data_IF_490771732140
#
_entry.id   IF_490771732140
#
_cell.length_a   1.000
_cell.length_b   1.000
_cell.length_c   1.000
_cell.angle_alpha   90.00
_cell.angle_beta   90.00
_cell.angle_gamma   90.00
#
_symmetry.space_group_name_H-M   'P 1'
#
loop_
_entity.id
_entity.type
_entity.pdbx_description
1 polymer ?
#
# COMPACT_ATOMS: atom_id res chain seq x y z
N UNK A 1 18.26 17.07 3.85
CA UNK A 1 17.81 17.70 2.57
C UNK A 1 18.22 16.06 1.36
N UNK A 2 19.26 15.13 1.73
CA UNK A 2 19.39 14.45 0.36
C UNK A 2 18.64 12.95 0.54
N UNK A 3 18.26 12.32 1.54
CA UNK A 3 17.33 11.31 1.75
C UNK A 3 15.45 11.43 1.14
N UNK A 4 15.07 13.11 1.41
CA UNK A 4 13.90 13.18 0.65
C UNK A 4 14.12 13.41 -0.84
N UNK A 5 15.04 13.74 -1.35
CA UNK A 5 15.51 13.57 -2.69
C UNK A 5 15.84 11.97 -3.49
N UNK A 6 16.21 11.12 -2.84
CA UNK A 6 16.66 9.72 -2.77
C UNK A 6 15.09 9.32 -2.94
N UNK A 7 14.12 9.93 -2.02
CA UNK A 7 12.78 8.73 -1.83
C UNK A 7 11.59 8.89 -3.30
N UNK A 8 12.16 10.66 -3.79
CA UNK A 8 11.43 10.93 -4.85
C UNK A 8 11.77 10.08 -6.11
N UNK A 9 13.23 10.13 -6.39
CA UNK A 9 13.92 9.32 -7.57
C UNK A 9 13.56 8.09 -7.51
N UNK A 10 13.97 6.99 -6.41
CA UNK A 10 13.29 5.94 -6.32
C UNK A 10 12.11 5.49 -6.66
N UNK A 11 10.89 5.96 -6.43
CA UNK A 11 9.83 6.34 -6.73
C UNK A 11 9.26 6.39 -8.31
N UNK A 12 10.03 7.39 -8.88
CA UNK A 12 10.12 7.56 -10.24
C UNK A 12 10.95 6.41 -10.75
N UNK A 13 11.97 5.82 -10.59
CA UNK A 13 12.61 5.03 -11.26
C UNK A 13 12.03 3.73 -11.16
N UNK A 14 11.00 3.16 -10.06
CA UNK A 14 9.75 2.01 -10.03
C UNK A 14 9.22 2.43 -11.21
N UNK A 15 8.27 3.41 -11.19
CA UNK A 15 7.13 3.59 -11.85
C UNK A 15 8.08 3.66 -13.47
N UNK A 16 8.82 3.87 -14.19
CA UNK A 16 9.50 4.03 -14.93
C UNK A 16 9.82 2.28 -16.03
N UNK A 17 10.23 1.71 -14.66
CA UNK A 17 11.06 0.08 -14.99
C UNK A 17 9.33 -0.91 -14.96
N UNK A 18 8.25 -0.33 -14.34
CA UNK A 18 6.96 -1.00 -14.77
C UNK A 18 6.43 -0.90 -16.37
N UNK A 19 6.70 1.06 -16.83
CA UNK A 19 6.38 0.90 -18.06
C UNK A 19 7.12 0.32 -19.62
N UNK A 20 8.11 -0.90 -19.10
CA UNK A 20 8.92 -1.31 -19.99
C UNK A 20 8.81 -3.08 -19.65
N UNK A 21 7.61 -3.47 -19.17
CA UNK A 21 7.43 -5.11 -18.63
C UNK A 21 6.29 -5.40 -19.62
N UNK A 22 7.05 -6.59 -20.25
CA UNK A 22 6.78 -7.39 -21.80
C UNK A 22 5.92 -8.63 -20.95
N UNK A 23 4.76 -9.56 -21.18
CA UNK A 23 3.96 -10.35 -21.21
C UNK A 23 4.48 -11.98 -20.47
N UNK A 24 5.53 -12.10 -20.90
CA UNK A 24 6.07 -13.44 -20.78
C UNK A 24 6.94 -13.75 -19.22
N UNK A 25 7.73 -12.57 -18.42
CA UNK A 25 8.55 -12.91 -17.27
C UNK A 25 8.67 -11.94 -16.26
N UNK A 26 8.01 -11.23 -16.09
CA UNK A 26 8.00 -10.01 -15.08
C UNK A 26 7.33 -10.03 -14.52
N UNK A 27 6.02 -10.61 -14.04
CA UNK A 27 4.85 -10.43 -13.13
C UNK A 27 5.65 -10.59 -12.16
N UNK A 28 6.36 -11.19 -11.73
CA UNK A 28 6.80 -11.57 -10.34
C UNK A 28 7.70 -9.60 -10.14
N UNK A 29 8.58 -9.73 -10.96
CA UNK A 29 9.35 -8.78 -10.86
C UNK A 29 8.76 -7.18 -10.46
N UNK A 30 7.94 -7.03 -11.25
CA UNK A 30 6.61 -6.18 -11.25
C UNK A 30 6.01 -6.23 -9.60
N UNK A 31 5.58 -7.49 -8.82
CA UNK A 31 5.05 -7.43 -7.75
C UNK A 31 5.97 -7.16 -6.68
N UNK A 32 7.53 -7.72 -6.38
CA UNK A 32 8.49 -7.40 -5.95
C UNK A 32 8.78 -6.25 -6.36
N UNK A 33 8.77 -5.17 -6.87
CA UNK A 33 8.84 -3.67 -7.34
C UNK A 33 7.61 -2.92 -6.85
N UNK A 34 6.33 -3.45 -6.75
CA UNK A 34 5.24 -3.18 -5.55
C UNK A 34 5.61 -3.15 -4.76
N UNK A 35 5.97 -4.27 -4.04
CA UNK A 35 6.60 -4.66 -2.53
C UNK A 35 7.09 -3.57 -1.93
N UNK A 36 8.28 -3.41 -2.60
CA UNK A 36 9.84 -2.26 -2.45
C UNK A 36 9.40 -0.45 -2.31
N UNK A 37 8.29 -0.57 -3.29
CA UNK A 37 7.38 0.64 -3.20
C UNK A 37 6.43 1.09 -2.98
N UNK A 38 5.55 -0.04 -1.71
CA UNK A 38 4.97 0.09 -0.41
C UNK A 38 5.68 0.28 0.44
N UNK A 39 7.09 -0.52 0.86
CA UNK A 39 7.82 -0.14 2.12
C UNK A 39 8.18 1.69 1.86
N UNK A 40 8.85 1.61 1.11
CA UNK A 40 9.58 3.02 0.33
C UNK A 40 8.75 4.36 0.36
N UNK A 41 7.18 4.31 0.22
CA UNK A 41 6.53 5.28 0.23
C UNK A 41 5.97 6.16 1.35
N UNK A 42 6.07 5.26 2.57
CA UNK A 42 5.67 6.19 4.01
C UNK A 42 6.46 6.90 4.36
N UNK A 43 6.10 8.06 5.09
CA UNK A 43 6.96 8.84 5.48
C UNK A 43 7.61 9.07 6.65
N UNK A 44 6.87 8.00 7.45
CA UNK A 44 6.80 7.43 8.60
C UNK A 44 8.19 6.87 8.38
N UNK A 45 8.91 6.39 9.99
CA UNK A 45 10.04 5.41 9.96
C UNK A 45 9.77 4.00 9.88
N UNK A 46 10.55 3.20 9.31
CA UNK A 46 10.07 1.58 8.99
C UNK A 46 10.19 1.68 10.72
N UNK A 47 9.54 0.22 10.53
CA UNK A 47 8.93 -0.15 12.19
C UNK A 47 8.24 0.28 12.85
N UNK A 48 8.08 1.37 12.91
CA UNK A 48 6.85 2.50 13.32
C UNK A 48 5.34 1.92 13.13
N UNK A 49 4.11 1.94 13.55
CA UNK A 49 2.91 2.01 13.58
C UNK A 49 2.52 2.63 12.06
N UNK A 50 2.92 4.02 12.45
CA UNK A 50 2.37 4.94 11.28
C UNK A 50 2.79 4.08 9.53
N UNK A 51 4.19 3.88 9.63
CA UNK A 51 5.02 3.17 8.32
C UNK A 51 3.87 2.02 8.14
N UNK A 52 3.57 1.21 8.79
CA UNK A 52 3.52 -0.07 8.79
C UNK A 52 1.91 0.11 7.79
N UNK A 53 1.05 1.07 8.55
CA UNK A 53 -0.33 1.45 8.35
C UNK A 53 -0.24 2.20 6.63
N UNK A 54 0.30 3.24 6.87
CA UNK A 54 0.58 3.33 5.78
C UNK A 54 1.22 3.01 4.28
N UNK A 55 1.93 1.65 3.99
CA UNK A 55 2.84 0.49 3.79
C UNK A 55 1.47 -0.18 3.15
N UNK A 56 0.24 -0.53 4.43
CA UNK A 56 -1.02 -1.15 3.78
C UNK A 56 -2.15 -0.11 3.42
N UNK A 57 -2.23 0.88 3.52
CA UNK A 57 -2.89 1.72 2.69
C UNK A 57 -2.52 1.75 1.05
N UNK A 58 -1.31 1.68 1.14
CA UNK A 58 -0.82 1.68 -0.55
C UNK A 58 -0.52 0.32 -1.11
N UNK A 59 -0.48 -0.19 -0.53
CA UNK A 59 -1.02 -2.16 -1.21
C UNK A 59 -2.54 -2.20 -1.44
N UNK A 60 -3.55 -1.79 -0.87
CA UNK A 60 -4.76 -1.87 -0.76
C UNK A 60 -5.15 -0.95 -2.16
N UNK A 61 -4.86 0.32 -2.12
CA UNK A 61 -4.93 1.05 -3.19
C UNK A 61 -4.81 0.80 -4.71
N UNK A 62 -3.42 -0.30 -4.51
CA UNK A 62 -2.83 -0.49 -5.77
C UNK A 62 -4.08 -1.78 -6.53
N UNK A 63 -3.67 -2.63 -5.17
CA UNK A 63 -5.28 -4.13 -5.35
C UNK A 63 -6.05 -3.41 -5.91
N UNK A 64 -7.05 -2.38 -5.39
CA UNK A 64 -8.00 -1.63 -6.34
C UNK A 64 -8.32 -1.36 -7.29
N UNK A 65 -7.08 -0.50 -7.66
CA UNK A 65 -6.73 -0.12 -9.17
C UNK A 65 -6.40 -1.10 -10.29
N UNK A 66 -5.46 -2.23 -9.69
CA UNK A 66 -6.08 -3.27 -10.31
C UNK A 66 -7.46 -4.06 -11.00
N UNK A 67 -7.99 -4.13 -10.10
CA UNK A 67 -9.53 -4.93 -10.29
C UNK A 67 -10.20 -4.19 -10.98
N UNK A 68 -9.88 -3.38 -11.17
CA UNK A 68 -10.73 -2.41 -12.68
C UNK A 68 -10.79 -2.31 -13.44
N UNK A 69 -9.35 -2.91 -13.98
CA UNK A 69 -9.26 -2.92 -15.25
C UNK A 69 -8.20 -1.71 -15.37
N UNK A 70 -8.10 -0.56 -14.80
CA UNK A 70 -7.32 0.28 -15.14
C UNK A 70 -5.67 -0.19 -14.53
N UNK A 71 -4.89 0.74 -15.72
CA UNK A 71 -3.41 1.08 -15.65
C UNK A 71 -2.99 1.04 -14.19
N UNK A 72 -2.61 0.30 -13.72
CA UNK A 72 -1.45 1.36 -11.80
C UNK A 72 -0.52 1.52 -12.32
N UNK A 73 -0.36 2.81 -11.89
CA UNK A 73 0.60 3.83 -11.10
C UNK A 73 0.90 5.17 -10.50
N UNK A 74 0.21 5.22 -9.99
CA UNK A 74 -0.70 6.61 -8.84
C UNK A 74 -0.67 7.82 -10.68
N UNK A 75 -2.19 7.54 -11.11
CA UNK A 75 -2.61 7.86 -12.23
C UNK A 75 -4.22 8.67 -12.28
N UNK A 76 -5.06 7.56 -11.64
CA UNK A 76 -6.70 7.94 -11.17
C UNK A 76 -6.73 6.90 -10.01
N UNK A 77 -5.84 7.17 -8.95
CA UNK A 77 -6.17 5.70 -7.74
C UNK A 77 -7.72 6.72 -7.38
N UNK A 78 -8.43 6.10 -7.09
CA UNK A 78 -9.97 6.19 -6.53
C UNK A 78 -9.28 5.75 -4.84
N UNK A 79 -8.72 6.67 -4.80
CA UNK A 79 -8.32 6.65 -3.47
C UNK A 79 -9.06 6.28 -2.15
N UNK A 80 -8.80 5.07 -1.31
CA UNK A 80 -9.08 4.80 0.07
C UNK A 80 -9.96 6.22 0.42
N UNK A 81 -10.80 7.37 -0.11
CA UNK A 81 -10.46 8.49 0.65
C UNK A 81 -11.68 8.45 1.82
N UNK A 82 -12.47 7.36 2.10
CA UNK A 82 -12.77 7.34 3.48
C UNK A 82 -12.06 6.77 4.63
N UNK A 83 -11.21 6.05 3.94
CA UNK A 83 -10.37 5.16 4.97
C UNK A 83 -9.09 6.43 5.22
N UNK A 84 -8.54 7.15 4.19
CA UNK A 84 -7.46 8.26 4.62
C UNK A 84 -7.92 9.27 4.97
N UNK A 85 -9.34 9.66 5.05
CA UNK A 85 -10.20 10.73 5.62
C UNK A 85 -10.55 10.53 7.28
N UNK A 86 -10.54 8.85 7.28
CA UNK A 86 -10.89 8.44 8.38
C UNK A 86 -9.27 8.55 9.59
N UNK A 87 -8.23 7.79 9.24
CA UNK A 87 -6.83 8.50 9.55
C UNK A 87 -6.17 10.22 9.59
N UNK A 88 -7.02 10.44 8.65
CA UNK A 88 -6.95 12.27 9.25
C UNK A 88 -7.21 12.58 9.99
N UNK A 89 -9.19 11.95 10.49
CA UNK A 89 -9.97 12.61 11.33
C UNK A 89 -9.30 11.69 13.02
N UNK A 90 -9.24 10.45 12.95
CA UNK A 90 -8.66 9.96 14.11
C UNK A 90 -7.99 9.63 14.84
N UNK A 91 -6.57 9.36 13.61
CA UNK A 91 -4.94 8.92 13.88
C UNK A 91 -5.54 7.55 13.00
N UNK A 92 -4.13 6.85 12.81
CA UNK A 92 -3.58 5.75 12.17
C UNK A 92 -4.41 4.47 12.88
N UNK A 93 -3.93 5.00 14.56
CA UNK A 93 -3.92 3.50 15.55
C UNK A 93 -5.24 3.56 15.97
N UNK A 94 -6.71 4.68 16.15
CA UNK A 94 -8.02 4.31 16.34
C UNK A 94 -8.04 3.84 14.77
N UNK A 95 -8.29 4.31 13.95
CA UNK A 95 -8.50 3.55 12.53
C UNK A 95 -8.11 2.08 12.18
N UNK A 96 -7.02 1.75 12.79
CA UNK A 96 -6.68 0.13 12.89
C UNK A 96 -8.01 -0.22 13.79
N UNK A 97 -7.63 0.08 14.59
CA UNK A 97 -8.31 -1.04 16.02
C UNK A 97 -9.93 -0.91 15.39
N UNK A 98 -10.86 0.57 14.92
CA UNK A 98 -11.67 0.04 14.57
C UNK A 98 -11.84 -0.58 13.45
N UNK A 99 -11.03 -1.20 12.51
CA UNK A 99 -11.12 -1.89 11.16
C UNK A 99 -10.68 -3.50 11.85
N UNK A 100 -10.44 -3.75 12.44
CA UNK A 100 -9.99 -5.07 13.24
C UNK A 100 -10.88 -5.26 13.66
N UNK A 101 -11.31 -4.85 14.71
CA UNK A 101 -12.44 -5.16 15.62
C UNK A 101 -13.92 -5.70 15.31
N UNK A 102 -13.81 -4.74 14.05
CA UNK A 102 -15.19 -5.14 12.96
C UNK A 102 -14.89 -6.19 12.48
N UNK A 103 -16.01 -6.45 11.13
CA UNK A 103 -16.55 -7.67 10.21
C UNK A 103 -15.49 -7.18 9.58
N UNK A 104 -15.01 -8.84 8.46
CA UNK A 104 -14.28 -8.22 7.71
C UNK A 104 -14.36 -7.14 6.22
N UNK A 105 -13.04 -6.46 6.17
CA UNK A 105 -13.69 -5.05 4.94
C UNK A 105 -13.64 -5.96 3.66
N UNK A 106 -14.13 -5.11 2.84
CA UNK A 106 -13.45 -5.79 1.42
C UNK A 106 -11.79 -5.58 1.25
N UNK A 107 -11.72 -4.46 1.93
CA UNK A 107 -10.27 -4.56 1.83
C UNK A 107 -9.12 -6.03 2.17
N UNK A 108 -9.72 -5.95 3.49
CA UNK A 108 -9.17 -7.67 3.74
C UNK A 108 -9.21 -8.42 2.71
N UNK A 109 -10.64 -8.40 2.64
CA UNK A 109 -10.97 -10.01 1.22
C UNK A 109 -9.93 -10.13 -0.08
N UNK A 110 -10.00 -8.33 -0.16
CA UNK A 110 -8.96 -7.84 -1.65
C UNK A 110 -7.58 -8.53 -1.43
N UNK A 111 -7.26 -7.74 -0.61
CA UNK A 111 -5.47 -8.35 0.01
C UNK A 111 -5.12 -9.81 -0.13
N UNK A 112 -6.16 -10.18 0.94
CA UNK A 112 -5.83 -12.11 1.10
C UNK A 112 -6.23 -12.61 -0.39
N UNK A 113 -7.31 -12.59 -0.83
CA UNK A 113 -7.33 -13.25 -2.49
C UNK A 113 -6.13 -12.84 -3.57
N UNK A 114 -5.08 -11.65 -3.12
CA UNK A 114 -4.12 -12.00 -3.73
C UNK A 114 -2.38 -12.03 -3.31
N UNK A 115 -2.70 -12.73 -2.12
CA UNK A 115 -1.46 -13.57 -1.32
C UNK A 115 -0.62 -12.00 -0.62
N UNK A 116 -1.07 -11.19 0.01
CA UNK A 116 -1.04 -9.90 0.37
C UNK A 116 -1.02 -9.78 2.08
N UNK A 117 -1.11 -11.12 2.61
CA UNK A 117 -1.65 -10.74 4.51
C UNK A 117 -0.42 -9.81 4.88
N UNK A 118 0.34 -9.89 4.81
CA UNK A 118 1.01 -9.26 5.34
C UNK A 118 1.00 -7.44 5.39
N UNK A 119 0.05 -6.71 4.15
CA UNK A 119 -0.36 -5.63 4.04
C UNK A 119 -1.67 -5.33 5.04
N UNK A 120 -2.41 -6.49 5.57
CA UNK A 120 -3.37 -6.26 5.87
C UNK A 120 -3.55 -5.10 7.67
N UNK A 121 -4.53 -5.02 7.82
CA UNK A 121 -4.55 -4.38 8.99
C UNK A 121 -4.72 -5.02 10.18
N UNK A 122 -5.05 -6.11 9.96
CA UNK A 122 -4.59 -7.47 11.12
C UNK A 122 -3.19 -7.38 10.95
N UNK A 123 -2.93 -8.06 9.85
CA UNK A 123 -1.30 -8.22 10.28
C UNK A 123 -0.44 -6.50 10.49
N UNK A 124 -1.01 -5.65 10.79
CA UNK A 124 -0.40 -4.24 11.29
C UNK A 124 -0.83 -4.68 12.90
N UNK A 125 -1.95 -4.77 13.20
CA UNK A 125 -2.22 -4.98 14.57
C UNK A 125 -1.38 -6.28 14.93
N UNK A 126 -1.08 -6.74 14.24
CA UNK A 126 -0.51 -7.93 15.36
C UNK A 126 1.41 -7.28 15.22
N UNK A 127 1.97 -7.02 14.15
CA UNK A 127 3.01 -6.48 14.71
C UNK A 127 3.59 -5.21 15.23
N UNK A 128 2.00 -4.64 16.05
CA UNK A 128 2.25 -3.19 17.00
C UNK A 128 1.22 -3.58 17.82
N UNK A 129 0.99 -4.12 18.91
CA UNK A 129 -0.15 -4.46 20.09
C UNK A 129 -0.11 -3.65 21.13
#
# INVERSE_FOLDING_TARGET
MAAARSTKLMKLALRRLWGHVSPSGEASALRAASFKLYSAMPSAEPGTLEHDVWRSIYALEDALTLGRGRTTLLGRTTLLGRTRQKIARNGELKTVADLVVGSASDGFTILINRDMVDYTFEAVALRHP
#
